data_IF_862723224381
#
_entry.id   IF_862723224381
#
_cell.length_a   1.000
_cell.length_b   1.000
_cell.length_c   1.000
_cell.angle_alpha   90.00
_cell.angle_beta   90.00
_cell.angle_gamma   90.00
#
_symmetry.space_group_name_H-M   'P 1'
#
loop_
_entity.id
_entity.type
_entity.pdbx_description
1 polymer ?
#
# COMPACT_ATOMS: atom_id res chain seq x y z
N UNK A 1 -16.82 10.41 -19.13
CA UNK A 1 -16.78 10.25 -17.97
C UNK A 1 -15.72 10.06 -17.44
N UNK A 2 -14.71 10.71 -16.71
CA UNK A 2 -13.30 10.57 -15.92
C UNK A 2 -13.57 9.26 -15.37
N UNK A 3 -12.43 8.56 -15.85
CA UNK A 3 -12.01 7.08 -15.58
C UNK A 3 -11.59 7.34 -13.89
N UNK A 4 -12.31 7.02 -12.96
CA UNK A 4 -12.10 7.42 -11.41
C UNK A 4 -10.38 6.42 -10.94
N UNK A 5 -9.77 6.90 -10.21
CA UNK A 5 -8.37 6.23 -9.79
C UNK A 5 -8.21 4.49 -9.41
N UNK A 6 -8.99 4.38 -8.83
CA UNK A 6 -10.14 2.87 -8.57
C UNK A 6 -9.91 2.27 -10.03
N UNK A 7 -10.36 2.88 -10.95
CA UNK A 7 -10.09 1.83 -12.02
C UNK A 7 -9.56 1.85 -12.81
N UNK A 8 -8.54 3.20 -12.51
CA UNK A 8 -7.10 2.70 -13.00
C UNK A 8 -6.10 2.34 -12.75
N UNK A 9 -6.53 2.02 -11.53
CA UNK A 9 -5.54 1.22 -10.08
C UNK A 9 -5.63 -0.69 -11.09
N UNK A 10 -7.19 -0.75 -11.11
CA UNK A 10 -7.52 -1.87 -11.44
C UNK A 10 -6.69 -2.42 -13.00
N UNK A 11 -7.04 -1.31 -13.67
CA UNK A 11 -6.53 -1.50 -14.87
C UNK A 11 -4.72 -1.90 -14.77
N UNK A 12 -3.97 -1.02 -14.00
CA UNK A 12 -2.59 -1.35 -13.95
C UNK A 12 -2.84 -2.76 -13.69
N UNK A 13 -3.12 -2.78 -12.43
CA UNK A 13 -2.79 -4.58 -11.36
C UNK A 13 -3.18 -5.62 -12.45
N UNK A 14 -3.99 -5.76 -13.44
CA UNK A 14 -4.80 -7.06 -13.84
C UNK A 14 -5.33 -6.94 -15.40
N UNK A 15 -5.10 -6.03 -15.82
CA UNK A 15 -5.64 -5.18 -16.94
C UNK A 15 -7.12 -5.52 -17.18
N UNK A 16 -8.08 -5.37 -16.11
CA UNK A 16 -9.57 -5.96 -16.41
C UNK A 16 -9.89 -7.32 -16.83
N UNK A 17 -8.89 -8.30 -16.58
CA UNK A 17 -9.31 -10.04 -17.67
C UNK A 17 -8.92 -9.97 -18.89
N UNK A 18 -8.81 -10.80 -19.20
CA UNK A 18 -8.11 -11.28 -20.47
C UNK A 18 -9.17 -11.33 -21.54
N UNK A 19 -11.02 -10.51 -21.59
CA UNK A 19 -11.68 -10.08 -22.47
C UNK A 19 -11.55 -8.00 -22.64
N UNK A 20 -10.20 -7.90 -21.65
CA UNK A 20 -10.24 -6.67 -21.71
C UNK A 20 -8.46 -6.17 -22.17
N UNK A 21 -7.72 -5.91 -21.12
CA UNK A 21 -6.22 -5.69 -21.22
C UNK A 21 -5.43 -6.41 -20.67
N UNK A 22 -5.87 -7.30 -19.80
CA UNK A 22 -5.26 -8.60 -19.24
C UNK A 22 -4.49 -9.69 -20.14
N UNK A 23 -4.69 -9.46 -21.31
CA UNK A 23 -3.61 -10.59 -22.39
C UNK A 23 -2.85 -9.70 -22.84
N UNK A 24 -2.69 -8.31 -22.71
CA UNK A 24 -1.82 -7.30 -23.04
C UNK A 24 -0.66 -6.92 -22.23
N UNK A 25 0.11 -7.99 -21.65
CA UNK A 25 0.96 -7.84 -20.52
C UNK A 25 2.24 -9.20 -20.73
N UNK A 26 3.56 -8.60 -20.24
CA UNK A 26 4.06 -10.12 -20.03
C UNK A 26 4.62 -9.97 -18.19
N UNK A 27 4.22 -10.66 -17.47
CA UNK A 27 4.22 -10.31 -15.76
C UNK A 27 6.02 -10.64 -15.38
N UNK A 28 6.63 -11.43 -16.54
CA UNK A 28 7.73 -11.91 -16.07
C UNK A 28 9.00 -10.43 -16.79
N UNK A 29 8.54 -9.87 -17.19
CA UNK A 29 8.86 -8.47 -17.13
C UNK A 29 9.36 -7.40 -16.19
N UNK A 30 10.69 -6.80 -15.45
CA UNK A 30 10.13 -6.24 -14.41
C UNK A 30 9.67 -4.91 -14.52
N UNK A 31 9.39 -4.35 -15.59
CA UNK A 31 8.73 -2.84 -16.23
C UNK A 31 8.01 -3.05 -17.13
N UNK A 32 6.96 -2.82 -16.97
CA UNK A 32 5.57 -2.73 -18.66
C UNK A 32 5.08 -1.34 -17.96
N UNK A 33 5.49 -0.45 -19.34
CA UNK A 33 4.61 0.97 -19.49
C UNK A 33 3.60 0.61 -19.93
N UNK A 34 2.59 0.93 -19.56
CA UNK A 34 1.31 1.04 -19.85
C UNK A 34 0.89 2.26 -20.26
N UNK A 35 0.13 2.59 -22.08
CA UNK A 35 -0.30 3.67 -22.67
C UNK A 35 -1.20 3.36 -22.94
N UNK A 36 -2.66 3.54 -22.18
CA UNK A 36 -3.82 3.54 -22.53
C UNK A 36 -4.47 4.62 -23.89
N UNK A 37 -5.12 4.22 -25.22
CA UNK A 37 -5.97 4.95 -25.78
C UNK A 37 -6.70 6.12 -24.96
N UNK A 38 -7.25 5.80 -23.85
CA UNK A 38 -8.24 6.61 -23.35
C UNK A 38 -7.61 7.49 -22.01
N UNK A 39 -6.15 7.53 -22.23
CA UNK A 39 -4.96 8.36 -21.27
C UNK A 39 -4.64 7.72 -19.95
N UNK A 40 -5.02 6.40 -19.26
CA UNK A 40 -4.74 5.74 -18.24
C UNK A 40 -3.25 5.25 -18.77
N UNK A 41 -2.41 5.85 -17.81
CA UNK A 41 -1.18 5.46 -18.44
C UNK A 41 -0.83 4.85 -16.91
N UNK A 42 0.69 4.04 -16.50
CA UNK A 42 1.18 3.58 -15.95
C UNK A 42 2.16 2.78 -15.85
N UNK A 43 2.81 2.16 -14.31
CA UNK A 43 3.70 1.16 -14.81
C UNK A 43 3.39 -0.09 -14.00
N UNK A 44 3.38 -1.13 -14.43
CA UNK A 44 3.31 -2.60 -13.76
C UNK A 44 4.41 -3.34 -13.61
N UNK A 45 5.02 -3.69 -12.13
CA UNK A 45 6.29 -3.93 -11.49
C UNK A 45 6.17 -5.62 -11.60
N UNK A 46 7.15 -6.20 -11.68
CA UNK A 46 7.55 -7.39 -11.15
C UNK A 46 8.79 -7.46 -10.31
N UNK A 47 8.55 -7.69 -8.82
CA UNK A 47 8.84 -6.95 -7.53
C UNK A 47 9.94 -7.51 -7.11
N UNK A 48 10.46 -9.63 -7.47
CA UNK A 48 11.62 -9.58 -7.39
C UNK A 48 13.03 -8.75 -7.91
N UNK A 49 13.25 -8.13 -8.33
CA UNK A 49 14.38 -7.03 -8.41
C UNK A 49 14.87 -5.97 -8.01
N UNK A 50 13.75 -5.42 -7.59
CA UNK A 50 13.63 -3.42 -7.20
C UNK A 50 12.56 -3.47 -6.14
N UNK A 51 12.74 -2.94 -5.48
CA UNK A 51 11.37 -2.06 -3.92
C UNK A 51 10.95 -1.16 -5.00
N UNK A 52 9.47 -0.77 -4.10
CA UNK A 52 8.81 0.34 -4.70
C UNK A 52 9.78 1.71 -4.94
N UNK A 53 10.55 1.98 -4.15
CA UNK A 53 11.41 3.72 -3.59
C UNK A 53 11.97 3.55 -5.53
N UNK A 54 12.40 2.34 -5.56
CA UNK A 54 13.57 2.20 -6.82
C UNK A 54 12.81 2.55 -7.89
N UNK A 55 11.25 1.97 -7.80
CA UNK A 55 10.34 2.33 -9.04
C UNK A 55 9.96 3.48 -9.37
N UNK A 56 10.01 4.36 -7.97
CA UNK A 56 9.17 5.88 -7.58
C UNK A 56 10.53 6.70 -8.34
N UNK A 57 11.47 6.27 -8.01
CA UNK A 57 12.84 7.32 -8.44
C UNK A 57 12.98 7.15 -10.01
N UNK A 58 12.80 6.01 -10.50
CA UNK A 58 13.10 5.83 -12.09
C UNK A 58 11.75 6.36 -12.29
N UNK A 59 10.12 5.88 -12.08
CA UNK A 59 9.05 6.76 -12.94
C UNK A 59 9.46 8.33 -13.03
N UNK A 60 9.65 8.81 -11.62
CA UNK A 60 9.70 10.15 -11.46
C UNK A 60 10.78 10.57 -12.44
N UNK A 61 11.64 10.44 -12.45
CA UNK A 61 13.12 10.87 -13.22
C UNK A 61 12.18 11.04 -14.88
N UNK A 62 11.57 9.81 -15.82
CA UNK A 62 11.43 9.69 -16.38
C UNK A 62 10.20 10.95 -17.08
N UNK A 63 8.80 10.79 -15.75
CA UNK A 63 7.74 12.09 -15.74
C UNK A 63 8.59 13.32 -16.19
N UNK A 64 9.49 13.92 -14.88
CA UNK A 64 10.25 14.88 -14.96
C UNK A 64 11.39 15.28 -16.38
N UNK A 65 11.53 14.45 -17.36
CA UNK A 65 12.33 14.19 -18.50
C UNK A 65 11.39 13.99 -19.59
N UNK A 66 10.28 14.01 -19.24
CA UNK A 66 8.80 14.39 -20.52
C UNK A 66 7.85 15.84 -20.40
N UNK A 67 8.07 16.19 -18.98
CA UNK A 67 7.68 17.14 -19.05
C UNK A 67 8.91 18.63 -18.69
N UNK A 68 9.85 18.58 -18.64
CA UNK A 68 10.85 19.91 -18.67
C UNK A 68 11.79 19.85 -19.73
N UNK A 69 11.61 19.09 -20.50
CA UNK A 69 12.33 18.96 -21.58
C UNK A 69 11.34 19.86 -22.75
N UNK A 70 11.45 20.95 -23.04
CA UNK A 70 10.31 21.78 -24.24
C UNK A 70 11.46 20.88 -25.59
N UNK A 71 10.99 19.92 -26.21
CA UNK A 71 10.87 19.26 -27.09
C UNK A 71 11.76 19.96 -28.27
N UNK A 72 12.98 20.08 -27.68
CA UNK A 72 14.02 19.70 -29.26
C UNK A 72 14.05 18.56 -29.35
N UNK A 73 12.94 17.69 -29.81
CA UNK A 73 13.16 17.10 -30.90
C UNK A 73 14.41 17.28 -31.91
N UNK A 74 15.13 17.46 -31.75
CA UNK A 74 16.20 17.39 -32.71
C UNK A 74 15.60 16.81 -34.16
N UNK A 75 15.38 17.79 -34.83
CA UNK A 75 14.95 17.32 -36.17
C UNK A 75 15.47 16.20 -36.63
N UNK A 76 14.90 15.11 -36.61
CA UNK A 76 15.58 13.80 -36.63
C UNK A 76 16.80 13.95 -37.28
N UNK A 77 17.67 13.95 -37.01
CA UNK A 77 19.11 13.81 -37.64
C UNK A 77 18.92 12.53 -38.91
N UNK A 78 18.50 13.28 -40.06
CA UNK A 78 18.33 12.36 -41.42
C UNK A 78 17.32 11.01 -40.43
N UNK A 79 16.18 11.55 -41.74
CA UNK A 79 14.68 10.35 -41.71
C UNK A 79 15.92 9.51 -42.89
N UNK A 80 16.79 8.47 -42.43
CA UNK A 80 17.39 7.11 -42.88
C UNK A 80 15.68 6.32 -42.81
N UNK A 81 15.86 5.21 -43.46
CA UNK A 81 14.50 4.46 -43.72
C UNK A 81 14.89 3.53 -42.46
N UNK A 82 14.06 3.39 -41.31
CA UNK A 82 14.18 3.24 -40.35
C UNK A 82 13.14 1.75 -40.41
N UNK A 83 14.07 0.51 -40.46
CA UNK A 83 13.37 -1.16 -40.32
C UNK A 83 11.73 -0.86 -39.72
N UNK A 84 10.82 -1.11 -40.60
CA UNK A 84 9.84 -1.80 -39.77
C UNK A 84 10.14 -2.51 -38.40
N UNK A 85 9.42 -2.18 -37.41
CA UNK A 85 9.05 -3.15 -35.98
C UNK A 85 8.54 -4.65 -36.81
N UNK A 86 9.33 -5.59 -36.59
CA UNK A 86 9.20 -7.15 -36.82
C UNK A 86 8.36 -7.49 -35.40
N UNK A 87 6.96 -8.20 -35.43
CA UNK A 87 5.95 -8.78 -35.00
C UNK A 87 6.18 -9.89 -34.29
N UNK A 88 6.51 -10.30 -33.23
CA UNK A 88 6.92 -11.63 -32.86
C UNK A 88 5.95 -13.23 -33.28
N UNK A 89 6.09 -13.71 -33.73
CA UNK A 89 5.27 -14.84 -34.01
C UNK A 89 4.81 -15.81 -33.03
N UNK A 90 4.45 -17.00 -32.90
CA UNK A 90 4.28 -17.83 -32.28
C UNK A 90 3.42 -19.11 -32.63
N UNK A 91 4.18 -19.93 -32.89
CA UNK A 91 3.48 -21.09 -33.04
C UNK A 91 2.72 -22.21 -31.87
N UNK A 92 1.42 -22.33 -32.31
CA UNK A 92 0.51 -22.65 -31.14
C UNK A 92 0.32 -24.40 -31.30
N UNK A 93 0.60 -24.94 -30.37
CA UNK A 93 0.16 -26.38 -30.16
C UNK A 93 -1.80 -26.73 -29.68
N UNK A 94 -2.16 -27.87 -29.49
CA UNK A 94 -3.67 -27.70 -29.34
C UNK A 94 -3.33 -27.99 -27.28
N UNK A 95 -2.00 -28.28 -26.86
CA UNK A 95 -1.65 -28.23 -25.22
C UNK A 95 -1.63 -26.72 -25.40
N UNK A 96 -1.39 -25.81 -25.96
CA UNK A 96 -0.96 -24.60 -25.33
C UNK A 96 -2.24 -23.68 -25.52
N UNK A 97 -2.86 -23.83 -26.33
CA UNK A 97 -4.10 -23.70 -26.54
C UNK A 97 -4.88 -23.95 -25.05
N UNK A 98 -5.15 -25.03 -24.87
CA UNK A 98 -5.72 -25.81 -23.01
C UNK A 98 -5.18 -24.89 -22.10
N UNK A 99 -3.92 -24.45 -22.58
CA UNK A 99 -3.33 -23.11 -20.97
C UNK A 99 -3.88 -22.06 -21.29
N UNK A 100 -3.83 -21.55 -22.45
CA UNK A 100 -4.34 -20.26 -22.72
C UNK A 100 -5.98 -20.16 -21.89
N UNK A 101 -6.59 -21.29 -22.22
CA UNK A 101 -7.79 -21.60 -21.55
C UNK A 101 -7.79 -21.13 -20.59
N UNK A 102 -7.40 -22.16 -19.74
CA UNK A 102 -7.23 -22.32 -18.28
C UNK A 102 -6.76 -21.24 -17.40
N UNK A 103 -5.67 -20.27 -18.28
CA UNK A 103 -5.24 -19.41 -17.45
C UNK A 103 -5.71 -17.51 -17.87
N UNK A 104 -6.64 -17.50 -19.10
CA UNK A 104 -7.81 -17.04 -19.31
C UNK A 104 -9.40 -17.21 -17.90
N UNK A 105 -9.20 -18.41 -17.64
CA UNK A 105 -10.36 -19.05 -16.58
C UNK A 105 -9.51 -18.15 -14.90
N UNK A 106 -8.39 -18.59 -14.91
CA UNK A 106 -7.56 -18.51 -13.47
C UNK A 106 -7.24 -16.74 -13.24
N UNK A 107 -7.27 -15.86 -14.31
CA UNK A 107 -7.06 -14.22 -14.69
C UNK A 107 -8.42 -13.89 -13.98
N UNK A 108 -9.53 -14.42 -15.06
CA UNK A 108 -11.10 -14.00 -14.59
C UNK A 108 -11.16 -14.01 -13.08
N UNK A 109 -11.14 -15.47 -12.63
CA UNK A 109 -11.04 -15.27 -11.41
C UNK A 109 -10.47 -14.59 -9.87
N UNK A 110 -8.90 -14.23 -10.74
CA UNK A 110 -8.28 -12.98 -9.37
C UNK A 110 -8.57 -11.36 -10.00
N UNK A 111 -9.74 -11.30 -10.86
CA UNK A 111 -10.54 -10.05 -11.42
C UNK A 111 -11.22 -9.86 -10.40
N UNK A 112 -11.99 -11.08 -10.57
CA UNK A 112 -13.26 -10.69 -9.23
C UNK A 112 -13.48 -10.87 -7.84
N UNK A 113 -12.18 -11.66 -7.56
CA UNK A 113 -11.78 -11.76 -6.13
C UNK A 113 -11.33 -10.62 -5.50
N UNK A 114 -10.39 -9.79 -6.42
CA UNK A 114 -9.76 -8.52 -5.76
C UNK A 114 -10.83 -7.41 -5.57
N UNK A 115 -11.25 -7.01 -4.48
CA UNK A 115 -11.34 -5.41 -3.97
C UNK A 115 -10.30 -4.42 -3.74
N UNK A 116 -10.69 -3.53 -4.62
CA UNK A 116 -9.46 -2.44 -4.41
C UNK A 116 -10.43 -1.16 -4.42
N UNK A 117 -9.51 -0.03 -3.89
CA UNK A 117 -10.51 1.05 -3.18
C UNK A 117 -9.52 2.14 -3.15
N UNK A 118 -9.38 3.14 -3.93
CA UNK A 118 -8.37 4.51 -4.10
C UNK A 118 -8.96 5.79 -3.19
N UNK A 119 -8.83 6.04 -1.77
CA UNK A 119 -9.36 6.35 -0.98
C UNK A 119 -8.44 8.01 -0.91
N UNK A 120 -8.71 8.92 -1.09
CA UNK A 120 -8.01 10.09 -0.68
C UNK A 120 -8.61 11.15 0.43
N UNK A 121 -7.72 10.94 1.71
CA UNK A 121 -8.07 11.16 2.84
C UNK A 121 -7.24 12.96 2.72
N UNK A 122 -8.53 13.95 2.88
CA UNK A 122 -8.15 15.37 2.72
C UNK A 122 -8.65 16.13 3.72
N UNK A 123 -8.56 15.52 4.51
CA UNK A 123 -8.88 16.53 5.95
C UNK A 123 -7.58 17.20 6.60
N UNK A 124 -6.27 16.17 6.39
CA UNK A 124 -4.80 16.73 6.80
C UNK A 124 -3.66 16.17 6.19
N UNK A 125 -2.53 16.54 6.33
CA UNK A 125 -1.13 15.54 6.18
C UNK A 125 -0.08 15.73 6.39
N UNK A 126 0.93 15.59 6.09
CA UNK A 126 2.12 15.15 6.56
C UNK A 126 2.43 16.82 7.65
N UNK A 127 2.05 17.76 7.44
CA UNK A 127 2.66 19.25 8.08
C UNK A 127 1.66 18.92 9.13
N UNK A 128 0.78 18.44 9.59
CA UNK A 128 -0.21 19.03 10.56
C UNK A 128 0.66 17.66 11.42
N UNK A 129 0.67 16.86 11.15
CA UNK A 129 1.79 15.53 11.98
C UNK A 129 2.74 15.68 12.37
N UNK A 130 3.56 16.47 11.61
CA UNK A 130 5.35 17.21 12.14
C UNK A 130 4.73 18.37 13.36
N UNK A 131 3.85 19.08 13.01
CA UNK A 131 3.58 20.19 14.03
C UNK A 131 2.81 19.47 15.11
N UNK A 132 2.91 18.15 15.80
CA UNK A 132 2.16 17.51 16.28
C UNK A 132 3.65 16.96 16.99
N UNK A 133 4.76 17.17 16.72
CA UNK A 133 6.05 16.80 16.92
C UNK A 133 5.54 14.80 16.51
N UNK A 134 4.97 14.29 15.98
CA UNK A 134 4.98 13.20 15.34
C UNK A 134 6.04 13.29 14.31
N UNK A 135 6.09 11.75 13.58
CA UNK A 135 6.42 10.78 12.65
C UNK A 135 5.18 10.78 11.96
N UNK A 136 5.44 11.54 10.51
CA UNK A 136 3.42 11.00 9.36
C UNK A 136 3.88 9.80 9.53
N UNK A 137 4.62 8.79 8.54
CA UNK A 137 5.03 7.26 9.10
C UNK A 137 4.23 6.95 9.67
N UNK A 138 5.03 6.83 11.36
CA UNK A 138 4.55 6.15 12.44
C UNK A 138 3.02 6.46 13.19
N UNK A 139 2.71 7.84 12.71
CA UNK A 139 1.19 8.05 13.10
C UNK A 139 0.56 7.81 11.92
N UNK A 140 0.43 7.55 10.96
CA UNK A 140 -0.01 6.18 9.86
C UNK A 140 -0.43 4.72 10.24
N UNK A 141 0.90 4.51 10.49
CA UNK A 141 0.69 3.12 11.06
C UNK A 141 -0.06 2.44 12.05
N UNK A 142 0.06 3.57 13.42
CA UNK A 142 -0.70 3.87 14.56
C UNK A 142 -2.13 3.65 14.48
N UNK A 143 -2.56 4.70 13.50
CA UNK A 143 -4.13 4.77 12.59
C UNK A 143 -4.33 3.68 12.00
N UNK A 144 -3.47 2.69 11.18
CA UNK A 144 -4.07 1.75 10.08
C UNK A 144 -3.88 0.30 11.75
N UNK A 145 -3.62 0.37 12.67
CA UNK A 145 -4.50 -0.52 13.71
C UNK A 145 -5.55 -0.08 14.78
N UNK A 146 -5.60 1.45 14.60
CA UNK A 146 -7.01 1.71 15.37
C UNK A 146 -7.90 1.10 14.42
N UNK A 147 -8.31 1.32 12.74
CA UNK A 147 -8.77 1.68 11.62
C UNK A 147 -8.83 -0.08 11.81
N UNK A 148 -8.17 -1.25 11.83
CA UNK A 148 -7.87 -2.31 11.80
C UNK A 148 -8.96 -2.97 13.20
N UNK A 149 -8.37 -2.50 13.89
CA UNK A 149 -8.72 -2.95 15.62
C UNK A 149 -10.75 -2.76 15.38
N UNK A 150 -11.00 -1.00 15.34
CA UNK A 150 -12.16 -0.51 14.99
C UNK A 150 -13.52 -2.10 14.02
N UNK A 151 -12.68 -2.19 13.15
CA UNK A 151 -13.09 -3.18 12.20
C UNK A 151 -13.63 -4.81 12.73
N UNK A 152 -11.95 -5.14 13.44
CA UNK A 152 -12.08 -6.49 13.70
C UNK A 152 -12.05 -6.88 15.29
N UNK A 153 -12.03 -6.04 16.05
CA UNK A 153 -12.09 -6.14 17.53
C UNK A 153 -10.47 -6.79 18.13
N UNK A 154 -10.03 -6.78 17.69
CA UNK A 154 -8.20 -7.88 17.83
C UNK A 154 -7.30 -6.63 16.61
N UNK A 155 -6.18 -6.85 16.81
CA UNK A 155 -4.85 -6.53 16.20
C UNK A 155 -4.33 -8.18 15.60
N UNK A 156 -3.46 -7.98 14.41
CA UNK A 156 -3.40 -8.95 13.77
C UNK A 156 -1.41 -8.52 13.69
N UNK A 157 -0.70 -9.81 13.34
CA UNK A 157 0.70 -9.97 12.15
C UNK A 157 0.52 -9.11 10.99
N UNK A 158 1.52 -7.83 11.42
CA UNK A 158 1.17 -6.50 10.72
C UNK A 158 2.60 -6.32 9.70
N UNK A 159 2.91 -6.20 8.74
CA UNK A 159 4.09 -6.04 7.54
C UNK A 159 3.78 -4.63 7.89
N UNK A 160 5.26 -4.03 7.57
CA UNK A 160 5.62 -3.14 6.61
C UNK A 160 6.73 -2.88 6.90
N UNK A 161 7.42 -2.81 5.25
CA UNK A 161 8.56 -2.92 4.45
C UNK A 161 9.62 -1.59 4.97
N UNK A 162 10.65 -2.14 5.61
CA UNK A 162 11.88 -1.19 5.98
C UNK A 162 12.55 -1.51 5.25
N UNK A 163 13.16 -0.47 4.41
CA UNK A 163 14.53 -0.27 3.50
C UNK A 163 15.91 -0.50 4.73
N UNK A 164 16.52 -1.61 4.14
CA UNK A 164 17.87 -1.90 4.56
C UNK A 164 19.03 -1.66 3.43
N UNK A 165 18.35 -0.69 2.46
CA UNK A 165 19.64 -0.15 1.51
C UNK A 165 21.00 1.06 2.09
N UNK A 166 20.65 0.71 3.26
CA UNK A 166 22.09 1.29 4.25
C UNK A 166 23.12 0.27 4.11
N UNK A 167 22.97 -0.64 3.78
CA UNK A 167 23.87 -2.18 3.84
C UNK A 167 24.16 -2.77 2.34
N UNK A 168 25.02 -3.43 2.11
CA UNK A 168 25.60 -3.84 1.00
C UNK A 168 24.32 -4.76 0.60
N UNK A 169 23.86 -4.91 -0.95
CA UNK A 169 22.75 -5.31 -1.59
C UNK A 169 21.12 -5.50 -0.71
N UNK A 170 21.07 -4.54 0.42
CA UNK A 170 20.01 -4.33 1.53
C UNK A 170 18.23 -4.48 0.41
N UNK A 171 17.76 -4.81 0.62
CA UNK A 171 16.35 -4.90 0.20
C UNK A 171 15.39 -4.79 1.69
N UNK A 172 14.81 -5.52 2.10
CA UNK A 172 14.15 -4.41 2.74
C UNK A 172 14.22 -6.01 4.45
N UNK A 173 13.65 -5.16 5.64
CA UNK A 173 13.11 -6.08 6.35
C UNK A 173 11.76 -5.89 6.83
N UNK A 174 11.21 -5.74 7.97
CA UNK A 174 9.97 -6.10 8.41
C UNK A 174 10.10 -5.20 9.82
N UNK A 175 8.96 -3.71 9.72
CA UNK A 175 8.63 -3.91 11.08
C UNK A 175 7.11 -3.91 11.25
N UNK A 176 7.22 -4.55 12.65
CA UNK A 176 6.03 -5.12 12.82
C UNK A 176 5.09 -4.40 13.53
N UNK A 177 4.49 -3.11 12.94
CA UNK A 177 3.64 -2.46 13.76
C UNK A 177 2.53 -2.82 14.69
N UNK A 178 2.17 -4.08 14.99
CA UNK A 178 1.40 -4.31 15.91
C UNK A 178 1.72 -4.71 17.19
N UNK A 179 2.09 -3.76 18.22
CA UNK A 179 3.04 -3.54 19.01
C UNK A 179 2.47 -3.67 20.46
N UNK A 180 2.46 -4.18 21.85
CA UNK A 180 1.66 -3.84 22.77
C UNK A 180 1.26 -2.45 22.73
N UNK A 181 1.71 -1.31 22.75
CA UNK A 181 1.50 -0.16 23.01
C UNK A 181 0.61 0.46 21.82
N UNK A 182 0.89 -0.01 21.04
CA UNK A 182 -0.37 0.32 19.61
C UNK A 182 -1.82 -0.74 20.42
N UNK A 183 -1.63 -1.89 20.98
CA UNK A 183 -2.68 -2.46 21.47
C UNK A 183 -3.14 -1.83 22.18
N UNK A 184 -2.67 -1.55 23.33
CA UNK A 184 -3.25 -0.76 24.47
C UNK A 184 -3.79 1.00 24.23
N UNK A 185 -3.20 1.88 23.24
CA UNK A 185 -3.78 2.62 22.23
C UNK A 185 -4.92 2.04 22.21
N UNK A 186 -5.14 1.58 20.97
CA UNK A 186 -6.27 0.92 20.06
C UNK A 186 -7.75 0.77 21.13
N UNK A 187 -7.20 0.11 22.23
CA UNK A 187 -8.26 -0.52 23.29
C UNK A 187 -8.55 1.12 23.64
N UNK A 188 -7.70 1.56 24.62
CA UNK A 188 -8.44 2.89 24.93
C UNK A 188 -9.29 3.94 23.91
N UNK A 189 -8.81 3.70 22.52
CA UNK A 189 -9.61 4.76 21.77
C UNK A 189 -11.15 3.30 21.86
N UNK A 190 -11.64 2.58 21.91
CA UNK A 190 -12.24 1.50 21.09
C UNK A 190 -13.30 0.73 22.69
N UNK A 191 -12.32 1.08 23.86
CA UNK A 191 -13.69 0.63 25.26
C UNK A 191 -14.09 1.58 25.82
N UNK A 192 -15.67 1.68 24.87
CA UNK A 192 -16.42 2.70 25.94
C UNK A 192 -17.04 1.93 27.78
N UNK A 193 -16.36 0.88 28.15
CA UNK A 193 -16.59 0.88 29.39
C UNK A 193 -15.24 1.02 29.91
N UNK A 194 -14.04 1.80 29.59
CA UNK A 194 -13.00 2.34 30.07
C UNK A 194 -13.62 4.22 30.14
N UNK A 195 -13.39 4.31 31.42
CA UNK A 195 -13.58 5.95 31.47
C UNK A 195 -12.62 6.51 31.44
N UNK A 196 -11.20 6.68 30.42
CA UNK A 196 -9.79 7.32 30.33
C UNK A 196 -10.17 8.36 29.72
N UNK A 197 -9.43 9.33 30.65
CA UNK A 197 -9.62 10.60 30.16
C UNK A 197 -8.84 10.81 28.90
N UNK A 198 -9.05 12.55 27.93
CA UNK A 198 -8.25 12.70 26.94
C UNK A 198 -6.82 12.44 27.02
N UNK A 199 -6.66 13.19 28.10
CA UNK A 199 -5.04 13.05 28.81
C UNK A 199 -4.69 11.87 28.43
N UNK A 200 -5.05 10.62 28.85
CA UNK A 200 -4.63 9.11 28.92
C UNK A 200 -4.70 8.82 27.38
N UNK A 201 -5.44 8.86 26.80
CA UNK A 201 -5.43 8.42 25.59
C UNK A 201 -4.68 8.94 24.63
N UNK A 202 -4.24 10.59 25.03
CA UNK A 202 -2.78 10.91 23.94
C UNK A 202 -1.52 10.65 24.88
N UNK A 203 -2.03 10.10 25.47
CA UNK A 203 0.00 9.75 25.85
C UNK A 203 0.10 8.33 25.66
N UNK A 204 -0.85 7.36 25.61
CA UNK A 204 -0.78 6.06 25.15
C UNK A 204 -0.73 6.20 23.34
N UNK A 205 -1.09 6.92 22.96
CA UNK A 205 -0.89 7.68 21.29
C UNK A 205 0.38 7.73 21.31
N UNK A 206 1.00 8.61 22.21
CA UNK A 206 2.42 8.88 22.58
C UNK A 206 3.15 7.93 22.26
N UNK A 207 3.17 7.16 23.34
CA UNK A 207 3.80 5.97 23.43
C UNK A 207 3.85 4.91 22.44
N UNK A 208 2.68 4.52 21.59
CA UNK A 208 2.35 3.55 20.85
C UNK A 208 3.04 4.43 19.14
N UNK A 209 3.31 5.45 19.25
CA UNK A 209 3.74 6.54 18.49
C UNK A 209 5.40 6.29 18.50
N UNK A 210 5.90 5.80 19.69
CA UNK A 210 7.34 6.19 19.68
C UNK A 210 7.60 4.40 19.97
N UNK A 211 7.25 3.83 20.22
CA UNK A 211 7.21 2.34 20.03
C UNK A 211 7.49 1.95 18.69
N UNK A 212 6.34 2.61 18.12
CA UNK A 212 6.33 2.38 16.19
C UNK A 212 7.64 3.07 15.94
N UNK A 213 8.30 4.23 15.88
CA UNK A 213 9.57 4.72 15.47
C UNK A 213 10.58 4.03 15.90
N UNK A 214 11.02 3.13 17.53
CA UNK A 214 12.10 2.66 17.69
C UNK A 214 12.24 1.69 16.92
N UNK A 215 10.70 0.82 16.47
CA UNK A 215 11.00 -0.55 16.09
C UNK A 215 11.20 -0.06 14.55
N UNK A 216 11.30 0.73 13.47
CA UNK A 216 11.46 1.31 12.76
C UNK A 216 12.62 1.75 12.42
N UNK A 217 13.36 2.12 13.56
CA UNK A 217 14.93 2.76 13.41
C UNK A 217 15.81 1.12 13.66
N UNK A 218 15.44 0.70 14.86
CA UNK A 218 15.99 -1.16 14.45
C UNK A 218 15.94 -1.54 13.21
N UNK A 219 14.87 -1.50 12.89
CA UNK A 219 14.62 -2.51 11.50
C UNK A 219 15.57 -1.80 9.95
N UNK A 220 15.37 -0.74 10.10
CA UNK A 220 16.30 0.07 9.00
C UNK A 220 17.49 -0.05 9.32
N UNK A 221 18.09 -0.43 10.97
CA UNK A 221 19.79 -0.50 11.01
C UNK A 221 20.22 -1.86 11.12
N UNK A 222 18.86 -2.87 10.92
CA UNK A 222 19.93 -4.18 10.62
C UNK A 222 19.24 -5.01 11.98
N UNK A 223 18.59 -4.07 12.64
CA UNK A 223 18.01 -5.34 13.97
C UNK A 223 16.85 -5.56 14.55
N UNK A 224 16.31 -5.72 12.91
CA UNK A 224 15.13 -6.27 12.94
C UNK A 224 15.21 -7.67 12.76
N UNK A 225 13.93 -8.61 13.60
CA UNK A 225 13.84 -10.27 14.06
C UNK A 225 13.60 -10.74 12.18
N UNK A 226 13.18 -10.77 11.65
CA UNK A 226 12.15 -11.20 10.33
C UNK A 226 13.31 -11.86 9.46
N UNK A 227 14.44 -10.90 8.85
CA UNK A 227 15.35 -11.24 8.25
C UNK A 227 16.36 -12.59 8.83
N UNK A 228 16.56 -12.06 10.17
CA UNK A 228 17.69 -12.76 11.49
C UNK A 228 16.76 -14.32 11.18
N UNK A 229 15.30 -14.58 11.61
CA UNK A 229 14.84 -15.65 11.84
C UNK A 229 14.95 -16.33 10.49
N UNK A 230 14.32 -15.88 9.52
CA UNK A 230 14.69 -16.26 8.17
C UNK A 230 15.95 -17.26 7.54
N UNK A 231 17.27 -16.09 8.20
CA UNK A 231 18.98 -16.36 8.14
C UNK A 231 18.77 -18.33 8.99
N UNK A 232 18.34 -18.10 10.06
CA UNK A 232 18.70 -18.94 11.03
C UNK A 232 17.99 -20.25 10.49
N UNK A 233 16.21 -19.99 10.20
CA UNK A 233 15.78 -21.10 9.52
C UNK A 233 16.41 -22.14 8.07
N UNK A 234 17.07 -21.26 7.15
CA UNK A 234 17.31 -21.51 6.13
C UNK A 234 18.77 -22.01 6.16
N UNK A 235 19.64 -21.83 7.15
CA UNK A 235 21.11 -22.30 7.70
C UNK A 235 20.56 -23.68 8.31
N UNK A 236 19.30 -24.19 9.13
CA UNK A 236 18.98 -25.34 9.38
C UNK A 236 19.00 -26.22 8.65
N UNK A 237 18.39 -25.51 7.37
CA UNK A 237 17.86 -26.32 6.25
C UNK A 237 19.17 -27.24 5.28
N UNK A 238 19.98 -25.62 5.72
CA UNK A 238 21.10 -25.88 4.47
C UNK A 238 22.05 -27.06 5.36
N UNK A 239 22.18 -27.38 6.52
CA UNK A 239 22.63 -28.39 7.43
C UNK A 239 22.45 -29.28 7.76
N UNK A 240 21.23 -29.57 6.87
CA UNK A 240 20.50 -30.51 7.11
C UNK A 240 20.12 -30.87 8.10
N UNK A 241 19.59 -30.37 9.42
CA UNK A 241 19.66 -30.36 10.57
C UNK A 241 17.64 -30.76 10.86
N UNK A 242 17.17 -31.65 12.06
CA UNK A 242 15.66 -31.42 12.06
C UNK A 242 15.27 -29.82 12.59
N UNK A 243 14.35 -29.94 11.98
CA UNK A 243 13.94 -28.16 12.06
C UNK A 243 13.75 -28.08 13.27
N UNK A 244 14.24 -26.73 13.92
CA UNK A 244 13.94 -26.28 14.95
C UNK A 244 12.97 -26.04 15.62
N UNK A 245 12.25 -26.26 17.10
CA UNK A 245 10.69 -26.20 17.24
C UNK A 245 10.38 -25.15 17.42
N UNK A 246 11.03 -23.92 17.13
CA UNK A 246 10.66 -23.02 17.17
C UNK A 246 10.48 -22.22 15.73
N UNK A 247 10.86 -23.02 14.77
CA UNK A 247 10.12 -22.65 13.49
C UNK A 247 8.85 -23.64 13.23
N UNK A 248 8.20 -24.31 13.52
CA UNK A 248 7.08 -25.53 13.94
C UNK A 248 6.41 -24.78 14.43
N UNK A 249 6.59 -24.19 15.61
CA UNK A 249 5.54 -23.93 16.68
C UNK A 249 4.23 -22.54 15.55
N UNK A 250 3.39 -22.80 16.52
CA UNK A 250 2.21 -22.53 15.71
C UNK A 250 2.48 -20.67 16.01
N UNK A 251 2.70 -20.08 16.67
CA UNK A 251 2.71 -19.00 16.98
C UNK A 251 4.16 -18.16 16.36
N UNK A 252 5.37 -19.54 15.52
CA UNK A 252 6.00 -18.50 14.49
C UNK A 252 5.53 -18.27 13.22
N UNK A 253 4.69 -19.64 13.32
CA UNK A 253 3.65 -19.93 11.45
C UNK A 253 2.60 -18.12 11.90
N UNK A 254 1.63 -18.51 13.16
CA UNK A 254 0.99 -17.39 13.10
C UNK A 254 1.85 -15.86 12.40
N UNK A 255 2.94 -15.81 13.20
CA UNK A 255 3.65 -14.43 13.08
C UNK A 255 3.98 -14.10 11.80
N UNK A 256 3.61 -15.07 10.65
CA UNK A 256 4.23 -14.86 9.43
C UNK A 256 3.04 -14.55 8.48
N UNK A 257 1.95 -14.58 9.12
CA UNK A 257 0.90 -14.40 8.17
C UNK A 257 0.49 -13.23 8.47
N UNK A 258 0.74 -12.09 7.57
CA UNK A 258 1.14 -10.73 7.59
C UNK A 258 -0.96 -10.53 6.78
N UNK A 259 -1.40 -10.22 7.98
CA UNK A 259 -2.93 -10.17 8.17
C UNK A 259 -3.12 -8.92 7.59
N UNK A 260 -2.63 -8.16 7.39
CA UNK A 260 -1.77 -6.31 7.06
C UNK A 260 -0.72 -6.22 6.60
N UNK A 261 -0.39 -6.04 5.34
CA UNK A 261 0.43 -5.87 4.48
C UNK A 261 0.65 -4.26 4.51
N UNK A 262 1.80 -3.89 5.12
CA UNK A 262 1.69 -2.44 4.51
C UNK A 262 2.65 -1.77 3.83
N UNK A 263 3.07 -0.35 3.62
CA UNK A 263 4.15 0.05 2.84
C UNK A 263 4.03 1.73 2.39
N UNK A 264 4.86 3.01 2.98
CA UNK A 264 5.14 3.72 2.41
C UNK A 264 5.59 3.65 1.24
N UNK A 265 5.16 4.56 0.36
CA UNK A 265 5.50 4.77 -0.77
C UNK A 265 5.12 6.11 -1.54
N UNK A 266 6.17 7.09 -0.99
CA UNK A 266 6.16 8.41 -1.08
C UNK A 266 6.18 9.00 -2.90
N UNK A 267 5.66 9.90 -2.71
CA UNK A 267 6.13 10.65 -4.41
C UNK A 267 5.82 12.00 -4.76
N UNK A 268 5.95 12.73 -5.79
CA UNK A 268 6.46 14.02 -6.11
C UNK A 268 5.42 14.88 -6.92
N UNK A 269 5.44 13.48 -8.16
CA UNK A 269 4.65 13.82 -8.98
C UNK A 269 3.68 13.11 -8.58
N UNK A 270 2.10 13.73 -9.57
CA UNK A 270 0.74 12.90 -9.32
C UNK A 270 1.19 11.37 -9.73
N UNK A 271 1.54 10.61 -9.18
CA UNK A 271 0.93 9.01 -9.02
C UNK A 271 0.90 8.56 -7.94
N UNK A 272 0.62 7.17 -7.59
CA UNK A 272 0.25 6.29 -6.50
C UNK A 272 0.68 4.79 -6.97
N UNK A 273 1.08 3.73 -5.83
CA UNK A 273 1.08 2.63 -5.56
C UNK A 273 0.39 1.65 -5.12
N UNK A 274 0.07 1.02 -5.70
CA UNK A 274 -0.66 -0.24 -4.93
C UNK A 274 -0.30 -2.20 -5.30
N UNK A 275 -0.85 -2.88 -4.39
CA UNK A 275 -0.97 -4.05 -4.89
C UNK A 275 -1.78 -4.66 -3.96
N UNK A 276 -1.59 -5.94 -4.23
CA UNK A 276 -2.86 -6.97 -3.78
C UNK A 276 -2.33 -7.47 -2.00
N UNK A 277 -3.40 -7.96 -1.27
CA UNK A 277 -2.98 -8.99 0.16
C UNK A 277 -1.96 -9.89 -0.04
N UNK A 278 -1.46 -10.24 1.18
CA UNK A 278 -0.49 -11.43 0.83
C UNK A 278 -1.15 -12.72 1.53
N UNK A 279 -2.44 -12.41 1.96
CA UNK A 279 -3.24 -13.89 2.08
C UNK A 279 -4.40 -13.53 2.31
N UNK A 280 -5.46 -14.93 1.93
CA UNK A 280 -6.43 -15.02 1.28
C UNK A 280 -7.51 -13.87 2.20
N UNK A 281 -6.91 -14.18 3.61
CA UNK A 281 -7.95 -12.98 4.44
C UNK A 281 -7.55 -11.44 4.84
N UNK A 282 -6.58 -11.36 4.09
CA UNK A 282 -5.21 -9.85 4.49
C UNK A 282 -6.12 -8.76 3.62
N UNK A 283 -4.77 -7.83 4.12
CA UNK A 283 -5.21 -6.29 3.64
C UNK A 283 -4.23 -6.30 2.95
N UNK A 284 -3.95 -5.77 1.66
CA UNK A 284 -2.77 -4.57 1.84
C UNK A 284 -3.06 -3.23 1.60
N UNK A 285 -2.28 -2.04 1.76
CA UNK A 285 -2.21 -0.77 2.11
C UNK A 285 -1.06 -0.23 2.10
N UNK A 286 -0.98 0.25 0.62
CA UNK A 286 0.31 1.41 0.63
C UNK A 286 -0.36 2.81 0.79
N UNK A 287 0.95 3.54 1.25
CA UNK A 287 0.57 4.84 1.45
C UNK A 287 1.15 6.05 1.03
N UNK A 288 0.79 7.52 0.68
CA UNK A 288 1.64 8.45 -0.06
C UNK A 288 1.37 9.63 0.69
N UNK A 289 1.96 9.98 1.79
CA UNK A 289 1.87 11.02 2.80
C UNK A 289 2.42 12.34 2.03
N UNK A 290 1.31 13.27 1.94
CA UNK A 290 1.68 14.93 1.01
C UNK A 290 1.67 16.31 1.76
N UNK A 291 2.12 17.07 1.24
CA UNK A 291 2.19 18.47 2.22
C UNK A 291 0.87 19.09 2.37
N UNK A 292 -0.27 18.84 1.24
CA UNK A 292 -1.04 19.18 1.33
C UNK A 292 -2.49 18.45 0.99
N UNK A 293 -3.91 19.23 0.64
CA UNK A 293 -5.07 18.85 -0.13
C UNK A 293 -4.02 18.11 -1.23
N UNK A 294 -4.77 17.02 -2.01
CA UNK A 294 -4.87 15.92 -1.22
C UNK A 294 -4.45 14.52 -0.69
N UNK A 295 -3.62 14.17 0.87
CA UNK A 295 -2.54 13.89 1.48
C UNK A 295 -2.84 12.67 1.81
N UNK A 296 -3.25 11.52 1.32
CA UNK A 296 -2.86 10.14 1.48
C UNK A 296 -4.17 9.17 0.97
N UNK A 297 -3.26 8.65 0.12
CA UNK A 297 -4.12 7.42 -0.71
C UNK A 297 -3.41 6.50 0.03
N UNK A 298 -4.72 5.57 1.00
CA UNK A 298 -4.96 3.97 0.44
C UNK A 298 -5.35 3.41 -0.22
N UNK A 299 -4.50 2.27 -0.28
CA UNK A 299 -5.48 1.50 -1.31
C UNK A 299 -5.65 0.18 -0.31
N UNK A 300 -7.24 -0.27 -0.94
CA UNK A 300 -8.00 -1.26 -0.61
C UNK A 300 -8.70 -1.11 1.13
N UNK A 301 -9.58 -0.84 1.28
CA UNK A 301 -11.03 -1.11 2.16
C UNK A 301 -12.07 -2.15 1.47
N UNK A 302 -12.37 -3.07 1.59
CA UNK A 302 -13.52 -4.19 1.53
C UNK A 302 -14.70 -3.54 1.34
N UNK A 303 -15.54 -3.67 0.53
CA UNK A 303 -16.89 -3.38 0.32
C UNK A 303 -17.80 -3.62 1.56
N UNK A 304 -17.63 -4.34 2.40
CA UNK A 304 -18.08 -4.45 3.98
C UNK A 304 -17.70 -3.36 4.82
N UNK A 305 -16.87 -2.91 4.61
CA UNK A 305 -16.43 -1.62 5.70
C UNK A 305 -16.40 0.21 4.91
N UNK A 306 -16.84 0.23 3.98
CA UNK A 306 -17.05 1.84 2.99
C UNK A 306 -18.08 2.44 4.57
N UNK A 307 -18.71 1.74 4.64
CA UNK A 307 -19.84 2.72 5.33
C UNK A 307 -18.92 3.10 7.18
N UNK A 308 -18.06 2.16 7.29
CA UNK A 308 -17.81 2.95 8.66
C UNK A 308 -16.75 3.93 8.83
N UNK A 309 -16.18 4.54 7.73
CA UNK A 309 -15.05 5.78 7.85
C UNK A 309 -15.70 6.66 7.84
N UNK A 310 -17.13 6.88 7.04
CA UNK A 310 -18.28 7.65 6.72
C UNK A 310 -18.70 8.36 8.29
N UNK A 311 -18.71 6.76 9.10
CA UNK A 311 -19.32 7.22 10.47
C UNK A 311 -18.14 7.98 11.46
N UNK A 312 -17.04 7.56 11.60
CA UNK A 312 -16.44 8.84 12.06
C UNK A 312 -16.56 9.71 11.92
N UNK A 313 -16.20 10.56 10.79
CA UNK A 313 -16.67 12.11 10.43
C UNK A 313 -17.85 12.14 11.40
N UNK A 314 -19.17 11.80 11.67
CA UNK A 314 -20.60 12.18 11.97
C UNK A 314 -20.58 12.29 13.49
N UNK A 315 -19.11 11.28 14.21
CA UNK A 315 -19.39 11.49 15.61
C UNK A 315 -18.82 12.89 16.13
N UNK A 316 -19.00 14.51 15.52
CA UNK A 316 -18.36 15.62 16.07
C UNK A 316 -19.50 16.41 15.39
N UNK A 317 -20.45 16.88 16.02
CA UNK A 317 -21.16 17.99 15.86
C UNK A 317 -22.48 18.09 15.03
N UNK A 318 -23.67 17.89 16.50
CA UNK A 318 -24.47 18.89 16.68
C UNK A 318 -25.31 18.20 17.50
N UNK A 319 -25.60 18.61 18.98
CA UNK A 319 -26.45 18.41 20.04
C UNK A 319 -28.13 19.53 19.55
N UNK A 320 -29.00 19.25 20.26
CA UNK A 320 -30.11 19.99 19.21
C UNK A 320 -30.32 21.50 19.75
N UNK A 321 -30.38 22.57 18.99
CA UNK A 321 -30.75 23.96 19.70
C UNK A 321 -32.03 23.89 19.29
N UNK A 322 -32.75 23.91 19.99
CA UNK A 322 -34.32 24.78 20.39
C UNK A 322 -34.53 25.97 19.86
N UNK A 323 -36.14 26.18 18.94
CA UNK A 323 -36.51 27.22 18.68
C UNK A 323 -36.45 28.74 19.86
N UNK A 324 -36.49 29.58 18.98
CA UNK A 324 -37.32 30.81 19.01
C UNK A 324 -36.76 31.89 18.36
N UNK A 325 -38.03 31.89 17.52
CA UNK A 325 -38.79 33.63 17.33
C UNK A 325 -37.97 34.50 16.41
N UNK A 326 -38.39 34.61 15.16
CA UNK A 326 -38.38 35.67 14.54
C UNK A 326 -38.19 37.09 14.97
N UNK A 327 -38.00 38.10 14.75
CA UNK A 327 -38.59 39.54 14.13
C UNK A 327 -36.87 40.64 13.70
N UNK A 328 -37.32 40.88 12.31
CA UNK A 328 -36.21 42.23 11.79
C UNK A 328 -36.02 43.24 12.21
N UNK A 329 -34.88 43.95 12.65
CA UNK A 329 -35.32 45.45 12.41
C UNK A 329 -33.59 46.27 12.35
N UNK A 330 -33.34 46.84 10.88
CA UNK A 330 -32.62 47.98 11.32
C UNK A 330 -31.92 48.64 12.44
N UNK A 331 -30.84 48.68 12.74
CA UNK A 331 -29.46 49.95 12.42
C UNK A 331 -28.47 49.61 12.71
#
# INVERSE_FOLDING_TARGET
MEVGDTSRALLMLHGGGHEKMGANRWYDKPMQFVVGEDGVCGTVCEHSPFEGIVLVACTEYLMKFMTGSPSKMGRATSVSELPTPGRLLWKTTPHIQGLLKASAGRLQRLVRDLDMDVHKFEVYGKEFIKKQKMSPDAYIQVALQLAFYRCNGRLVSTYESASIRRFHEGRVDNIRSATPEALAFVKAMTDKKASLSDSEKIQRLWDAIKAQTNYTIAAITGMGIDNHLLGLREISRELQMEVPEIFTDETYVASNQFVLSTSQVPTTVEMFCCYGPVVPNGYGCCYNPQSGPPPLQCDQLPREHRDLLGRVHQGSGRGPRGDEGSVQEEQ
#
